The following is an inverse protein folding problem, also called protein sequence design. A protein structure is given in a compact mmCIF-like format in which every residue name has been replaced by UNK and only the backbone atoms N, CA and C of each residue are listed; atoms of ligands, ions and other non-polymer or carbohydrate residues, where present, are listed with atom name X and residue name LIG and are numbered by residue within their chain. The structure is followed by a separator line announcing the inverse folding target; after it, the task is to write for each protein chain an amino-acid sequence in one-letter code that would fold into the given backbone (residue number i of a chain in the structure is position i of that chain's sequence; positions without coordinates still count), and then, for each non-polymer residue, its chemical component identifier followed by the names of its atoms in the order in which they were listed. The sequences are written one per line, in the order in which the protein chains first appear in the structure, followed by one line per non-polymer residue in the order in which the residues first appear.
data_IF_305917483837
#
_entry.id   IF_305917483837
#
_cell.length_a   1.000
_cell.length_b   1.000
_cell.length_c   1.000
_cell.angle_alpha   90.00
_cell.angle_beta   90.00
_cell.angle_gamma   90.00
#
_symmetry.space_group_name_H-M   'P 1'
#
loop_
_entity.id
_entity.type
_entity.pdbx_description
1 polymer ?
#
# COMPACT_ATOMS: atom_id res chain seq x y z
N UNK A 1 -9.29 15.87 -44.68
CA UNK A 1 -10.29 15.25 -43.75
C UNK A 1 -9.75 14.24 -42.81
N UNK A 2 -9.24 15.31 -41.52
CA UNK A 2 -9.31 14.59 -40.31
C UNK A 2 -10.19 13.84 -39.80
N UNK A 3 -9.74 12.36 -39.19
CA UNK A 3 -10.73 11.73 -38.79
C UNK A 3 -10.43 11.79 -37.17
N UNK A 4 -11.12 12.40 -36.08
CA UNK A 4 -11.97 12.71 -35.23
C UNK A 4 -11.58 11.18 -34.87
N UNK A 5 -10.49 10.44 -34.05
CA UNK A 5 -10.87 9.26 -32.68
C UNK A 5 -11.27 9.71 -31.60
N UNK A 6 -12.59 9.41 -31.99
CA UNK A 6 -13.62 9.20 -31.02
C UNK A 6 -13.48 7.64 -30.48
N UNK A 7 -12.47 8.08 -29.58
CA UNK A 7 -12.71 6.99 -28.46
C UNK A 7 -13.47 6.54 -27.66
N UNK A 8 -14.48 5.41 -28.15
CA UNK A 8 -16.02 5.23 -27.08
C UNK A 8 -15.47 4.51 -26.02
N UNK A 9 -15.40 5.44 -24.71
CA UNK A 9 -15.46 5.01 -23.24
C UNK A 9 -16.16 4.59 -22.97
N UNK A 10 -16.15 2.87 -23.00
CA UNK A 10 -17.16 1.99 -21.73
C UNK A 10 -16.63 1.88 -20.43
N UNK A 11 -18.14 2.33 -20.40
CA UNK A 11 -18.06 2.59 -18.22
C UNK A 11 -17.18 1.08 -18.02
N UNK A 12 -17.96 0.31 -18.19
CA UNK A 12 -17.70 -1.55 -18.04
C UNK A 12 -16.23 -1.55 -18.09
N UNK A 13 -15.32 -1.15 -19.54
CA UNK A 13 -14.21 -1.27 -19.84
C UNK A 13 -13.24 -0.51 -18.42
N UNK A 14 -13.72 0.78 -18.29
CA UNK A 14 -13.06 1.26 -16.93
C UNK A 14 -13.35 0.16 -15.79
N UNK A 15 -14.01 -0.11 -15.46
CA UNK A 15 -14.73 -0.79 -14.26
C UNK A 15 -13.83 -2.01 -14.28
N UNK A 16 -13.40 -2.70 -15.49
CA UNK A 16 -12.17 -3.99 -15.32
C UNK A 16 -10.89 -3.42 -14.99
N UNK A 17 -10.40 -2.64 -15.15
CA UNK A 17 -9.40 -1.87 -14.82
C UNK A 17 -9.23 -1.81 -13.37
N UNK A 18 -9.94 -1.31 -12.41
CA UNK A 18 -9.70 -1.36 -11.30
C UNK A 18 -9.84 -2.12 -10.40
N UNK A 19 -8.88 -2.85 -9.12
CA UNK A 19 -9.43 -3.34 -8.35
C UNK A 19 -9.37 -2.60 -6.96
N UNK A 20 -10.34 -3.21 -7.31
CA UNK A 20 -11.32 -2.43 -5.77
C UNK A 20 -10.96 -3.22 -4.50
N UNK A 21 -10.35 -4.42 -4.62
CA UNK A 21 -9.89 -5.17 -3.51
C UNK A 21 -8.68 -4.44 -3.11
N UNK A 22 -7.72 -3.89 -3.87
CA UNK A 22 -5.90 -3.30 -3.11
C UNK A 22 -6.42 -2.53 -1.93
N UNK A 23 -7.78 -1.63 -2.08
CA UNK A 23 -7.97 -0.82 -1.05
C UNK A 23 -8.62 -1.62 0.28
N UNK A 24 -8.66 -2.83 0.54
CA UNK A 24 -9.78 -3.91 1.49
C UNK A 24 -8.47 -3.67 2.93
N UNK A 25 -9.13 -3.07 3.80
CA UNK A 25 -8.43 -2.83 5.08
C UNK A 25 -8.32 -4.68 5.60
N UNK A 26 -7.33 -5.20 6.12
CA UNK A 26 -7.27 -5.90 6.76
C UNK A 26 -6.21 -5.79 7.89
N UNK A 27 -7.18 -6.37 8.85
CA UNK A 27 -6.82 -6.31 10.64
C UNK A 27 -5.57 -7.51 10.14
N UNK A 28 -4.24 -7.31 11.13
CA UNK A 28 -2.89 -7.87 11.22
C UNK A 28 -3.28 -8.14 12.47
N UNK A 29 -3.07 -7.31 13.29
CA UNK A 29 -3.14 -7.30 15.00
C UNK A 29 -4.41 -6.47 15.48
N UNK A 30 -3.76 -6.04 16.53
CA UNK A 30 -4.71 -5.46 17.68
C UNK A 30 -3.90 -3.77 17.22
N UNK A 31 -2.75 -3.48 16.72
CA UNK A 31 -2.65 -2.60 16.35
C UNK A 31 -2.10 -1.94 14.93
N UNK A 32 -2.25 -3.09 13.91
CA UNK A 32 -1.71 -2.75 12.74
C UNK A 32 -3.20 -3.14 12.08
N UNK A 33 -3.12 -2.39 10.78
CA UNK A 33 -4.22 -2.45 9.72
C UNK A 33 -3.93 -2.17 8.51
N UNK A 34 -3.73 -3.11 7.89
CA UNK A 34 -3.41 -2.95 6.30
C UNK A 34 -4.01 -2.96 5.15
N UNK A 35 -3.77 -2.28 4.05
CA UNK A 35 -4.70 -2.83 2.72
C UNK A 35 -4.04 -4.18 2.37
N UNK A 36 -4.72 -4.26 1.42
CA UNK A 36 -4.44 -5.53 0.52
C UNK A 36 -3.64 -5.66 0.09
N UNK A 37 -3.03 -4.26 -0.78
CA UNK A 37 -1.76 -3.74 -1.36
C UNK A 37 -0.64 -3.92 -0.76
N UNK A 38 -0.79 -2.98 0.37
CA UNK A 38 0.04 -3.08 1.33
C UNK A 38 0.70 -4.28 1.75
N UNK A 39 0.01 -5.24 1.97
CA UNK A 39 0.24 -6.58 2.22
C UNK A 39 1.05 -7.09 1.12
N UNK A 40 0.48 -7.06 -0.02
CA UNK A 40 1.42 -7.75 -1.27
C UNK A 40 3.15 -7.52 -1.18
N UNK A 41 3.13 -6.11 -1.51
CA UNK A 41 4.09 -5.39 -1.94
C UNK A 41 5.28 -5.86 -0.41
N UNK A 42 4.41 -5.81 1.25
CA UNK A 42 5.50 -6.58 2.49
C UNK A 42 5.61 -7.90 1.85
N UNK A 43 4.84 -8.95 1.70
CA UNK A 43 5.22 -10.05 1.24
C UNK A 43 5.95 -10.30 0.07
N UNK A 44 6.23 -9.24 -1.28
CA UNK A 44 6.97 -9.52 -2.33
C UNK A 44 8.49 -9.41 -1.69
N UNK A 45 8.61 -8.41 -0.26
CA UNK A 45 9.99 -8.06 -0.04
C UNK A 45 10.40 -8.93 1.27
N UNK A 46 9.51 -9.71 1.10
CA UNK A 46 10.02 -10.76 2.37
C UNK A 46 9.75 -10.12 3.93
N UNK A 47 9.29 -8.98 3.67
CA UNK A 47 9.20 -8.62 5.09
C UNK A 47 8.02 -9.11 6.43
N UNK A 48 8.46 -9.14 7.19
CA UNK A 48 7.76 -9.45 8.74
C UNK A 48 6.85 -9.08 9.26
N UNK A 49 6.38 -8.25 8.44
CA UNK A 49 4.85 -7.21 8.99
C UNK A 49 3.65 -8.04 10.31
N UNK A 50 3.43 -9.45 10.07
CA UNK A 50 2.57 -10.07 10.62
C UNK A 50 3.14 -10.48 12.39
N UNK A 51 4.57 -10.36 12.63
CA UNK A 51 5.36 -10.82 14.17
C UNK A 51 5.72 -8.65 14.53
N UNK A 52 5.07 -8.17 13.21
CA UNK A 52 5.26 -6.23 13.98
C UNK A 52 4.10 -6.18 15.14
N UNK A 53 4.59 -5.40 16.27
CA UNK A 53 3.82 -5.67 17.15
C UNK A 53 3.48 -4.10 17.44
N UNK A 54 3.42 -2.94 16.49
CA UNK A 54 3.55 -1.70 15.86
C UNK A 54 4.05 -0.98 14.65
N UNK A 55 3.46 -0.08 14.55
CA UNK A 55 3.50 0.52 13.10
C UNK A 55 5.63 1.00 13.12
N UNK A 56 5.35 1.30 13.97
CA UNK A 56 6.57 2.15 14.43
C UNK A 56 8.08 0.40 14.06
N UNK A 57 7.66 -0.12 14.73
CA UNK A 57 8.09 -1.97 14.39
C UNK A 57 8.24 -2.54 13.02
N UNK A 58 7.15 -2.09 12.12
CA UNK A 58 7.08 -2.12 11.14
C UNK A 58 7.88 -1.70 9.77
N UNK A 59 7.83 -0.19 10.37
CA UNK A 59 8.35 1.07 9.61
C UNK A 59 10.48 0.89 9.93
N UNK A 60 10.30 0.39 11.17
CA UNK A 60 11.96 -0.79 11.36
C UNK A 60 12.40 -1.42 10.20
N UNK A 61 11.07 -2.67 9.93
CA UNK A 61 11.39 -3.34 8.86
C UNK A 61 11.59 -3.18 7.56
N UNK A 62 10.85 -2.15 6.95
CA UNK A 62 10.71 -1.52 5.59
C UNK A 62 11.64 -1.18 5.42
N UNK A 63 12.13 0.13 6.50
CA UNK A 63 13.83 0.97 6.22
C UNK A 63 14.99 -0.24 6.06
N UNK A 64 14.74 -1.72 6.28
CA UNK A 64 16.16 -2.13 6.60
C UNK A 64 16.06 -2.90 5.23
N UNK A 65 14.61 -3.42 4.47
CA UNK A 65 14.74 -3.51 3.42
C UNK A 65 14.67 -3.12 2.11
N UNK A 66 14.40 -1.42 2.08
CA UNK A 66 15.01 -0.19 1.34
C UNK A 66 16.10 0.25 1.11
N UNK A 67 17.59 -0.01 2.19
CA UNK A 67 18.69 0.41 2.40
C UNK A 67 19.06 -0.62 1.45
N UNK A 68 18.33 -1.92 1.23
CA UNK A 68 19.16 -2.96 0.13
C UNK A 68 18.46 -3.00 -1.29
N UNK A 69 17.72 -2.56 -1.25
CA UNK A 69 16.57 -2.32 -2.72
C UNK A 69 16.39 -1.59 -3.36
N UNK A 70 16.45 -0.04 -2.70
CA UNK A 70 15.81 1.64 -3.11
C UNK A 70 14.58 1.12 -4.42
N UNK A 71 13.54 0.85 -3.54
CA UNK A 71 12.67 0.51 -4.20
C UNK A 71 11.35 1.28 -4.34
N UNK A 72 10.44 1.90 -5.32
CA UNK A 72 9.83 3.15 -5.41
C UNK A 72 8.01 2.74 -4.80
N UNK A 73 7.71 1.20 -5.18
CA UNK A 73 6.50 1.05 -4.52
C UNK A 73 6.57 0.57 -3.15
N UNK A 74 7.69 0.18 -2.34
CA UNK A 74 7.78 -0.02 -1.17
C UNK A 74 8.07 1.33 -0.34
N UNK A 75 8.90 2.42 -1.08
CA UNK A 75 8.89 4.16 -0.58
C UNK A 75 7.43 4.00 -0.12
N UNK A 76 6.42 3.70 -1.34
CA UNK A 76 5.02 4.49 -1.20
C UNK A 76 4.32 4.01 0.34
N UNK A 77 5.05 2.75 0.26
CA UNK A 77 3.99 1.83 1.44
C UNK A 77 4.60 2.21 2.47
N UNK A 78 5.89 2.60 2.75
CA UNK A 78 6.51 3.36 3.88
C UNK A 78 5.97 4.52 4.28
N UNK A 79 5.46 5.36 3.21
CA UNK A 79 5.09 6.77 3.71
C UNK A 79 3.57 6.73 4.54
N UNK A 80 2.83 5.86 3.48
CA UNK A 80 1.61 5.66 4.03
C UNK A 80 1.72 4.91 5.45
N UNK A 81 2.73 4.01 5.72
CA UNK A 81 2.17 3.75 7.10
C UNK A 81 2.91 4.67 8.26
N UNK A 82 3.93 5.34 7.88
CA UNK A 82 4.22 6.68 8.47
C UNK A 82 3.33 7.32 8.87
N UNK A 83 2.28 7.91 7.73
CA UNK A 83 1.06 8.84 7.75
C UNK A 83 0.13 8.01 9.07
N UNK A 84 -0.37 6.64 9.18
CA UNK A 84 -0.71 6.02 9.92
C UNK A 84 -0.44 6.49 11.04
N UNK A 85 0.79 5.87 11.48
CA UNK A 85 1.33 5.88 12.33
C UNK A 85 1.24 7.10 13.18
N UNK A 86 1.54 8.34 12.59
CA UNK A 86 1.21 9.72 13.34
C UNK A 86 -0.06 9.79 13.63
N UNK A 87 -0.95 9.45 12.35
CA UNK A 87 -2.44 9.76 13.18
C UNK A 87 -3.14 9.07 14.54
N UNK A 88 -2.55 7.91 14.44
CA UNK A 88 -2.68 7.06 15.58
C UNK A 88 -2.20 7.22 16.73
N UNK A 89 -1.17 7.70 17.00
CA UNK A 89 -0.11 8.24 17.98
C UNK A 89 -0.30 10.09 18.91
N UNK A 90 -0.24 11.03 17.60
CA UNK A 90 -0.04 12.10 17.64
C UNK A 90 -1.67 12.59 17.52
N UNK A 91 -2.80 12.56 16.84
CA UNK A 91 -3.64 13.59 16.86
C UNK A 91 -5.18 12.57 17.96
N UNK A 92 -5.13 12.72 18.82
CA UNK A 92 -5.93 12.72 19.91
C UNK A 92 -7.26 14.18 20.48
#
# INVERSE_FOLDING_TARGET
MEKENNKEYSINNLLSEIDFNKNILKKINSQLILTEYQISILKRYHIPFESAKSYNQLIYFINNALAETEDEELEIVLDEISEKNYYQNTKK
#
